data_IF_998256409735
#
_entry.id   IF_998256409735
#
_cell.length_a   1.000
_cell.length_b   1.000
_cell.length_c   1.000
_cell.angle_alpha   90.00
_cell.angle_beta   90.00
_cell.angle_gamma   90.00
#
_symmetry.space_group_name_H-M   'P 1'
#
loop_
_entity.id
_entity.type
_entity.pdbx_description
1 polymer ?
#
# COMPACT_ATOMS: atom_id res chain seq x y z
N UNK A 1 11.71 0.22 -14.37
CA UNK A 1 12.96 0.35 -13.64
C UNK A 1 14.45 1.25 -14.29
N UNK A 2 14.11 1.87 -15.78
CA UNK A 2 14.65 3.35 -15.61
C UNK A 2 14.51 4.28 -15.09
N UNK A 3 13.10 4.68 -15.14
CA UNK A 3 12.31 5.42 -13.71
C UNK A 3 12.98 5.88 -12.88
N UNK A 4 13.08 4.63 -12.10
CA UNK A 4 13.12 4.83 -10.24
C UNK A 4 14.85 4.68 -10.13
N UNK A 5 15.34 4.10 -11.23
CA UNK A 5 17.10 4.38 -11.50
C UNK A 5 16.95 5.81 -11.71
N UNK A 6 16.80 5.94 -12.17
CA UNK A 6 16.75 8.22 -13.07
C UNK A 6 16.63 8.63 -11.54
N UNK A 7 15.71 8.55 -11.25
CA UNK A 7 15.45 9.31 -9.88
C UNK A 7 16.12 9.34 -8.94
N UNK A 8 16.82 7.99 -7.91
CA UNK A 8 17.71 7.84 -7.40
C UNK A 8 19.05 8.40 -7.40
N UNK A 9 19.23 8.09 -9.11
CA UNK A 9 20.67 9.03 -9.79
C UNK A 9 20.34 10.64 -9.35
N UNK A 10 19.50 11.51 -10.10
CA UNK A 10 18.69 12.47 -9.86
C UNK A 10 18.96 12.95 -8.26
N UNK A 11 18.67 12.38 -7.42
CA UNK A 11 18.48 12.57 -5.72
C UNK A 11 20.23 12.72 -5.98
N UNK A 12 21.04 11.68 -6.19
CA UNK A 12 22.82 11.86 -6.02
C UNK A 12 23.12 13.02 -6.62
N UNK A 13 22.65 13.48 -8.01
CA UNK A 13 23.39 14.70 -8.26
C UNK A 13 22.86 16.36 -8.31
N UNK A 14 21.45 15.86 -7.88
CA UNK A 14 20.60 17.46 -7.78
C UNK A 14 20.65 17.78 -6.16
N UNK A 15 20.87 16.73 -5.22
CA UNK A 15 20.53 16.68 -4.01
C UNK A 15 21.87 16.31 -2.83
N UNK A 16 23.26 16.23 -3.29
CA UNK A 16 24.25 15.40 -2.77
C UNK A 16 23.93 15.62 -1.11
N UNK A 17 23.96 16.90 -0.63
CA UNK A 17 23.50 17.57 0.84
C UNK A 17 22.50 16.90 1.48
N UNK A 18 21.92 16.00 1.28
CA UNK A 18 20.88 15.01 1.64
C UNK A 18 21.59 13.61 2.17
N UNK A 19 22.45 13.57 1.31
CA UNK A 19 23.00 12.01 1.11
C UNK A 19 24.39 12.14 2.42
N UNK A 20 24.73 13.69 2.51
CA UNK A 20 26.09 13.70 3.36
C UNK A 20 25.70 14.16 4.55
N UNK A 21 26.02 13.11 5.52
CA UNK A 21 25.62 13.24 6.80
C UNK A 21 26.60 13.77 7.70
N UNK A 22 27.90 14.10 7.10
CA UNK A 22 28.60 15.21 7.57
C UNK A 22 28.32 16.41 7.82
N UNK A 23 27.40 17.15 6.76
CA UNK A 23 27.22 18.35 6.57
C UNK A 23 26.62 18.64 8.44
N UNK A 24 26.60 20.26 8.52
CA UNK A 24 26.10 20.63 9.84
C UNK A 24 25.08 21.28 9.37
N UNK A 25 24.16 20.93 8.39
CA UNK A 25 22.76 21.64 8.20
C UNK A 25 21.99 20.05 8.25
N UNK A 26 21.07 19.58 9.13
CA UNK A 26 20.58 18.33 9.09
C UNK A 26 19.32 18.58 8.12
N UNK A 27 19.23 17.85 7.21
CA UNK A 27 17.70 17.65 6.54
C UNK A 27 16.94 17.54 7.20
N UNK A 28 15.54 18.20 7.12
CA UNK A 28 14.18 17.61 7.97
C UNK A 28 13.77 16.64 7.16
N UNK A 29 12.28 16.40 7.74
CA UNK A 29 11.58 14.79 7.31
C UNK A 29 10.80 15.55 5.99
N UNK A 30 10.43 16.53 5.81
CA UNK A 30 10.14 17.32 4.78
C UNK A 30 11.19 17.33 3.68
N UNK A 31 12.32 17.45 3.93
CA UNK A 31 13.08 17.14 2.62
C UNK A 31 13.61 16.16 2.67
N UNK A 32 13.58 15.09 2.86
CA UNK A 32 13.56 13.25 2.34
C UNK A 32 12.55 13.05 1.73
N UNK A 33 11.18 13.68 2.86
CA UNK A 33 9.97 13.41 1.77
C UNK A 33 9.61 13.90 0.42
N UNK A 34 9.61 14.99 0.21
CA UNK A 34 9.70 16.28 -1.08
C UNK A 34 11.00 15.95 -2.08
N UNK A 35 11.72 15.34 -1.60
CA UNK A 35 12.93 15.58 -2.17
C UNK A 35 13.77 14.30 -2.70
N UNK A 36 13.52 13.14 -2.20
CA UNK A 36 13.91 11.79 -2.35
C UNK A 36 12.34 11.13 -2.58
N UNK A 37 12.09 10.68 -1.39
CA UNK A 37 11.07 9.65 -1.61
C UNK A 37 9.64 9.55 -2.30
N UNK A 38 9.15 11.28 -1.97
CA UNK A 38 7.98 11.42 -3.02
C UNK A 38 8.20 11.28 -4.41
N UNK A 39 9.09 11.72 -5.18
CA UNK A 39 9.80 11.68 -6.34
C UNK A 39 9.42 9.93 -6.87
N UNK A 40 10.27 8.97 -5.78
CA UNK A 40 10.83 7.72 -6.25
C UNK A 40 9.11 7.06 -6.30
N UNK A 41 7.85 7.15 -5.30
CA UNK A 41 7.10 7.04 -5.35
C UNK A 41 5.97 7.51 -6.82
N UNK A 42 5.91 8.73 -6.50
CA UNK A 42 5.68 9.28 -7.65
C UNK A 42 6.05 8.68 -9.18
N UNK A 43 6.73 8.46 -9.29
CA UNK A 43 7.25 7.53 -10.51
C UNK A 43 7.03 5.74 -10.36
N UNK A 44 7.35 5.51 -9.30
CA UNK A 44 7.30 3.76 -9.31
C UNK A 44 5.61 3.45 -9.60
N UNK A 45 4.28 4.76 -9.47
CA UNK A 45 3.03 4.62 -9.60
C UNK A 45 2.86 5.20 -10.92
N UNK A 46 3.47 5.75 -11.43
CA UNK A 46 3.15 6.56 -12.81
C UNK A 46 2.87 5.71 -13.88
N UNK A 47 1.73 5.90 -14.69
CA UNK A 47 0.66 4.64 -15.92
C UNK A 47 0.43 3.92 -15.29
N UNK A 48 0.37 3.84 -13.85
CA UNK A 48 -0.51 2.45 -13.22
C UNK A 48 -2.15 3.20 -13.33
N UNK A 49 -2.90 1.75 -12.59
CA UNK A 49 -4.09 2.25 -12.30
C UNK A 49 -3.93 2.40 -10.69
N UNK A 50 -3.04 2.27 -10.07
CA UNK A 50 -2.65 2.78 -8.61
C UNK A 50 -3.15 4.67 -8.50
N UNK A 51 -3.80 5.30 -7.59
CA UNK A 51 -3.70 6.69 -7.62
C UNK A 51 -3.31 6.89 -6.35
N UNK A 52 -1.98 7.60 -5.93
CA UNK A 52 -0.95 8.04 -4.88
C UNK A 52 -1.71 9.59 -4.57
N UNK A 53 -2.45 9.57 -3.09
CA UNK A 53 -2.55 10.98 -2.84
C UNK A 53 -1.54 11.01 -1.60
N UNK A 54 -0.91 12.11 -1.87
CA UNK A 54 0.16 12.86 -0.64
C UNK A 54 -0.17 13.79 0.05
N UNK A 55 0.25 13.92 0.86
CA UNK A 55 -0.31 14.92 2.19
C UNK A 55 -0.71 14.39 3.53
N UNK A 56 -0.79 15.20 4.53
CA UNK A 56 -1.74 14.37 5.69
C UNK A 56 -3.04 14.19 5.66
N UNK A 57 -2.78 12.81 5.04
CA UNK A 57 -3.83 12.50 4.74
C UNK A 57 -4.86 11.59 5.75
N UNK A 58 -5.56 11.67 6.05
CA UNK A 58 -6.93 10.98 7.11
C UNK A 58 -7.69 10.01 6.79
N UNK A 59 -7.06 9.04 7.02
CA UNK A 59 -8.49 8.08 6.88
C UNK A 59 -9.64 7.88 8.10
N UNK A 60 -10.76 8.79 7.04
CA UNK A 60 -12.22 8.49 8.36
C UNK A 60 -12.32 7.52 8.53
N UNK A 61 -11.82 7.15 10.13
CA UNK A 61 -12.44 5.71 10.80
C UNK A 61 -12.68 6.31 12.17
N UNK A 62 -13.04 4.88 12.67
CA UNK A 62 -13.79 5.04 14.04
C UNK A 62 -12.56 5.24 15.21
N UNK A 63 -13.19 6.69 15.56
CA UNK A 63 -12.23 7.32 16.95
C UNK A 63 -10.90 7.78 17.10
N UNK A 64 -10.38 7.47 16.04
CA UNK A 64 -8.62 7.68 15.62
C UNK A 64 -8.29 8.35 14.70
N UNK A 65 -7.73 9.70 14.13
CA UNK A 65 -7.65 9.99 12.97
C UNK A 65 -5.93 10.14 13.35
N UNK A 66 -5.28 8.59 12.16
CA UNK A 66 -3.76 8.66 11.97
C UNK A 66 -4.03 9.46 10.50
N UNK A 67 -2.62 10.66 10.45
CA UNK A 67 -2.30 11.15 9.21
C UNK A 67 -1.35 10.64 8.80
N UNK A 68 -1.64 9.86 7.82
CA UNK A 68 -0.40 9.22 6.86
C UNK A 68 -0.13 10.01 5.67
N UNK A 69 1.47 10.06 5.45
CA UNK A 69 1.87 10.68 4.11
C UNK A 69 1.53 10.60 3.01
N UNK A 70 1.62 9.45 2.58
CA UNK A 70 0.68 8.66 1.71
C UNK A 70 -0.45 7.82 1.73
N UNK A 71 -1.59 7.73 0.88
CA UNK A 71 -2.34 7.01 0.78
C UNK A 71 -2.37 6.06 -0.94
N UNK A 72 -2.27 5.14 -0.63
CA UNK A 72 -2.25 4.16 -2.79
C UNK A 72 -3.52 3.89 -2.92
N UNK A 73 -4.42 3.95 -3.66
CA UNK A 73 -5.63 3.26 -4.06
C UNK A 73 -6.02 3.55 -5.32
N UNK A 74 -7.48 2.25 -5.31
CA UNK A 74 -7.67 2.45 -6.90
C UNK A 74 -9.03 3.32 -6.76
N UNK A 75 -9.38 3.69 -8.09
CA UNK A 75 -10.94 4.27 -8.17
C UNK A 75 -11.50 3.07 -8.68
N UNK A 76 -13.10 2.80 -7.75
CA UNK A 76 -13.83 1.98 -7.92
C UNK A 76 -15.13 2.44 -7.99
N UNK A 77 -15.84 2.96 -8.64
CA UNK A 77 -17.14 3.54 -8.70
C UNK A 77 -17.05 4.84 -8.37
N UNK A 78 -16.66 5.58 -9.49
CA UNK A 78 -16.07 6.99 -8.61
C UNK A 78 -15.48 7.32 -7.49
N UNK A 79 -15.11 6.16 -6.63
CA UNK A 79 -15.18 6.57 -5.07
C UNK A 79 -13.15 5.60 -5.03
N UNK A 80 -12.49 6.49 -4.20
CA UNK A 80 -10.83 6.01 -3.86
C UNK A 80 -11.34 5.05 -2.66
N UNK A 81 -10.46 3.61 -3.14
CA UNK A 81 -10.81 2.25 -2.13
C UNK A 81 -9.10 2.44 -1.80
N UNK A 82 -8.51 2.67 -0.88
CA UNK A 82 -7.50 2.50 0.05
C UNK A 82 -6.89 0.85 -0.42
N UNK A 83 -5.08 0.72 -0.74
CA UNK A 83 -5.08 -0.36 -0.69
C UNK A 83 -3.82 -0.64 0.00
N UNK A 84 -2.99 0.61 -0.04
CA UNK A 84 -1.78 0.72 1.06
C UNK A 84 -1.50 1.94 1.15
N UNK A 85 -0.48 1.80 2.04
CA UNK A 85 -0.24 3.41 2.66
C UNK A 85 1.63 3.55 2.99
N UNK A 86 1.95 4.89 3.31
CA UNK A 86 3.38 5.30 3.31
C UNK A 86 3.77 5.98 4.34
N UNK A 87 4.67 6.02 5.28
CA UNK A 87 4.83 6.85 6.50
C UNK A 87 6.12 6.93 6.11
N UNK A 88 6.77 8.34 6.08
CA UNK A 88 7.88 8.57 6.03
C UNK A 88 8.70 9.42 7.19
N UNK A 89 9.25 9.32 8.06
CA UNK A 89 9.73 9.29 9.16
C UNK A 89 11.66 10.53 9.12
N UNK A 90 11.27 11.10 9.93
CA UNK A 90 13.26 10.87 9.98
C UNK A 90 13.90 10.50 11.38
N UNK A 91 13.37 10.52 12.68
CA UNK A 91 14.41 10.44 13.74
C UNK A 91 14.03 9.01 14.16
N UNK A 92 15.22 7.76 13.86
CA UNK A 92 15.36 6.68 14.15
C UNK A 92 15.38 6.78 15.73
N UNK A 93 14.67 7.06 16.65
CA UNK A 93 14.61 6.48 18.02
C UNK A 93 13.58 5.14 18.21
N UNK A 94 14.01 4.65 18.68
CA UNK A 94 13.51 2.91 19.07
C UNK A 94 11.80 3.49 19.57
N UNK A 95 11.69 4.61 19.73
CA UNK A 95 10.09 4.84 20.20
C UNK A 95 9.45 5.28 18.99
N UNK A 96 9.74 6.38 18.37
CA UNK A 96 9.54 6.40 17.05
C UNK A 96 9.22 6.01 16.05
N UNK A 97 10.35 4.78 15.69
CA UNK A 97 10.07 3.59 14.66
C UNK A 97 8.86 3.06 15.08
N UNK A 98 8.35 2.67 16.41
CA UNK A 98 7.64 1.93 17.24
C UNK A 98 6.46 2.45 17.04
N UNK A 99 6.10 3.71 16.76
CA UNK A 99 4.76 4.50 17.12
C UNK A 99 4.52 4.52 15.63
N UNK A 100 5.98 5.13 14.49
CA UNK A 100 4.87 5.32 13.24
C UNK A 100 5.17 3.64 12.84
N UNK A 101 5.33 2.73 12.47
CA UNK A 101 5.12 1.04 13.00
C UNK A 101 3.42 1.17 13.41
N UNK A 102 3.21 1.57 14.40
CA UNK A 102 1.83 1.30 15.10
C UNK A 102 0.93 1.88 14.11
N UNK A 103 1.18 3.16 13.83
CA UNK A 103 0.72 4.01 13.61
C UNK A 103 0.09 3.22 11.69
N UNK A 104 0.64 2.79 10.77
CA UNK A 104 0.74 2.31 9.70
C UNK A 104 -0.07 0.70 9.82
N UNK A 105 0.40 0.06 10.93
CA UNK A 105 -0.57 -1.11 11.55
C UNK A 105 -2.08 -0.91 11.38
N UNK A 106 -2.26 0.19 12.53
CA UNK A 106 -3.85 0.52 12.81
C UNK A 106 -4.17 1.37 11.23
N UNK A 107 -3.49 1.82 10.43
CA UNK A 107 -4.30 2.26 9.64
C UNK A 107 -4.37 0.91 7.68
N UNK A 108 -3.79 -0.24 7.93
CA UNK A 108 -3.19 -1.29 7.42
C UNK A 108 -4.96 -1.76 7.88
N UNK A 109 -4.82 -2.01 9.33
CA UNK A 109 -6.42 -2.63 9.59
C UNK A 109 -7.10 -1.97 8.82
N UNK A 110 -7.55 -0.84 9.61
CA UNK A 110 -8.99 0.02 8.87
C UNK A 110 -9.07 -0.45 7.54
N UNK A 111 -8.09 -0.19 6.37
CA UNK A 111 -8.12 0.05 5.25
C UNK A 111 -8.94 -1.26 4.98
N UNK A 112 -8.40 -2.48 5.45
CA UNK A 112 -8.72 -4.25 5.39
C UNK A 112 -10.41 -3.87 5.75
N UNK A 113 -10.53 -3.50 7.19
CA UNK A 113 -12.01 -3.82 7.69
C UNK A 113 -12.87 -2.60 6.69
N UNK A 114 -12.58 -1.40 6.14
CA UNK A 114 -13.55 -1.07 5.23
C UNK A 114 -13.65 -1.83 3.95
N UNK A 115 -12.56 -2.14 3.44
CA UNK A 115 -12.30 -3.15 1.87
C UNK A 115 -13.62 -4.20 2.20
N UNK A 116 -13.67 -5.19 3.57
CA UNK A 116 -14.77 -6.19 3.79
C UNK A 116 -16.03 -5.86 4.04
N UNK A 117 -15.88 -4.42 4.60
CA UNK A 117 -17.44 -4.13 5.28
C UNK A 117 -17.66 -3.43 3.87
N UNK A 118 -17.42 -2.75 2.89
CA UNK A 118 -17.71 -2.36 1.66
C UNK A 118 -17.65 -3.30 0.47
N UNK A 119 -17.13 -4.56 0.46
CA UNK A 119 -17.25 -5.57 -0.59
C UNK A 119 -16.99 -7.18 -0.12
N UNK A 120 -18.47 -7.34 0.69
CA UNK A 120 -19.08 -8.22 1.43
C UNK A 120 -18.88 -9.38 0.95
N UNK A 121 -18.22 -9.84 -0.61
CA UNK A 121 -18.31 -11.03 -1.76
C UNK A 121 -16.56 -10.89 -1.70
N UNK A 122 -15.74 -10.12 -1.32
CA UNK A 122 -14.39 -10.32 -0.91
C UNK A 122 -13.98 -11.42 0.50
N UNK A 123 -13.51 -12.37 -0.48
CA UNK A 123 -12.72 -13.59 1.01
C UNK A 123 -11.42 -12.64 1.80
N UNK A 124 -12.07 -11.74 3.14
CA UNK A 124 -10.57 -11.46 4.19
C UNK A 124 -9.09 -11.81 3.50
N UNK A 125 -8.99 -13.12 4.03
CA UNK A 125 -7.62 -13.30 4.10
C UNK A 125 -7.41 -13.00 2.34
N UNK A 126 -7.77 -13.02 1.13
CA UNK A 126 -6.95 -12.33 0.01
C UNK A 126 -7.14 -10.85 -0.02
N UNK A 127 -7.65 -10.15 0.67
CA UNK A 127 -7.46 -8.63 0.64
C UNK A 127 -5.86 -7.89 1.71
N UNK A 128 -4.89 -8.19 1.62
CA UNK A 128 -4.16 -7.92 1.91
C UNK A 128 -3.37 -6.32 1.40
N UNK A 129 -3.36 -5.41 2.39
CA UNK A 129 -2.64 -4.16 2.54
C UNK A 129 -1.22 -4.56 2.78
N UNK A 130 -0.16 -3.81 1.76
CA UNK A 130 1.10 -3.91 1.80
C UNK A 130 1.51 -2.26 2.24
N UNK A 131 2.20 -1.51 3.27
CA UNK A 131 2.57 -0.57 3.79
C UNK A 131 4.52 -0.52 4.18
N UNK A 132 4.45 0.66 3.22
CA UNK A 132 5.51 1.00 3.23
C UNK A 132 6.10 2.12 4.27
N UNK A 133 7.10 1.62 5.29
CA UNK A 133 7.56 2.42 6.67
C UNK A 133 9.26 3.15 6.29
N UNK A 134 9.22 4.33 5.82
CA UNK A 134 10.44 5.35 5.69
C UNK A 134 10.64 5.58 6.90
N UNK A 135 12.31 5.50 7.34
CA UNK A 135 12.87 6.49 7.96
C UNK A 135 14.32 6.90 7.45
N UNK A 136 14.02 8.20 7.30
CA UNK A 136 15.06 8.89 6.53
C UNK A 136 15.86 8.09 4.72
N UNK A 137 16.78 7.55 4.64
CA UNK A 137 17.07 6.61 3.59
C UNK A 137 16.94 5.35 3.63
N UNK A 138 16.13 4.76 4.89
CA UNK A 138 16.04 3.59 4.79
C UNK A 138 14.31 2.72 4.87
N UNK A 139 14.08 1.61 4.57
CA UNK A 139 12.43 1.46 4.73
C UNK A 139 12.10 -0.26 5.08
N UNK A 140 11.13 -0.27 5.81
CA UNK A 140 10.68 -1.36 5.83
C UNK A 140 9.55 -1.38 4.78
N UNK A 141 9.01 -2.39 4.33
CA UNK A 141 8.43 -3.06 3.23
C UNK A 141 7.59 -4.38 4.08
N UNK A 142 5.82 -3.87 4.92
CA UNK A 142 5.63 -4.23 5.45
C UNK A 142 3.72 -4.89 5.30
N UNK A 143 3.42 -6.58 5.52
CA UNK A 143 2.18 -7.07 4.49
C UNK A 143 1.10 -7.81 6.04
N UNK A 144 0.14 -6.90 6.07
CA UNK A 144 -0.65 -7.12 6.95
C UNK A 144 -2.18 -7.73 5.86
N UNK A 145 -2.53 -9.05 6.52
CA UNK A 145 -3.88 -9.97 6.66
C UNK A 145 -4.60 -9.59 7.62
N UNK A 146 -5.79 -10.56 7.46
CA UNK A 146 -6.83 -10.52 8.07
C UNK A 146 -7.20 -12.41 7.84
N UNK A 147 -6.93 -12.75 9.07
CA UNK A 147 -7.24 -14.29 9.28
C UNK A 147 -8.36 -13.82 10.33
N UNK A 148 -9.81 -14.50 9.52
CA UNK A 148 -10.67 -14.60 10.36
C UNK A 148 -10.62 -15.78 11.94
N UNK A 149 -11.23 -15.52 12.62
CA UNK A 149 -12.22 -14.90 12.86
C UNK A 149 -12.40 -12.91 13.82
N UNK A 150 -10.54 -13.04 13.83
CA UNK A 150 -10.41 -11.33 14.32
C UNK A 150 -9.09 -11.29 14.38
N UNK A 151 -8.08 -12.34 13.61
CA UNK A 151 -6.57 -12.11 14.21
C UNK A 151 -5.80 -11.26 12.30
N UNK A 152 -5.20 -10.55 12.85
CA UNK A 152 -4.42 -9.33 12.47
C UNK A 152 -2.93 -9.81 12.12
N UNK A 153 -2.91 -10.49 11.16
CA UNK A 153 -0.81 -10.67 11.36
C UNK A 153 -0.11 -9.78 10.28
N UNK A 154 0.83 -9.30 10.60
CA UNK A 154 1.93 -8.37 10.24
C UNK A 154 3.01 -8.85 10.13
N UNK A 155 3.36 -8.85 8.95
CA UNK A 155 5.67 -9.59 8.78
C UNK A 155 5.85 -8.53 7.49
N UNK A 156 7.39 -8.37 7.99
CA UNK A 156 8.14 -7.87 7.10
C UNK A 156 7.99 -9.02 5.80
N UNK A 157 8.59 -8.45 4.52
CA UNK A 157 8.35 -8.88 3.36
C UNK A 157 9.62 -9.15 2.39
N UNK A 158 10.58 -8.38 2.88
CA UNK A 158 12.26 -8.21 2.33
C UNK A 158 12.52 -8.03 3.63
N UNK A 159 14.05 -8.01 3.14
CA UNK A 159 15.14 -6.93 3.73
C UNK A 159 14.70 -5.69 3.63
N UNK A 160 15.23 -4.99 5.00
CA UNK A 160 15.26 -3.72 4.80
C UNK A 160 15.58 -2.61 3.77
N UNK A 161 14.34 -2.09 2.75
CA UNK A 161 15.27 -1.21 2.11
C UNK A 161 16.08 -0.14 2.36
N UNK A 162 17.19 0.69 1.16
CA UNK A 162 18.41 1.15 1.81
C UNK A 162 18.27 2.21 0.33
N UNK A 163 18.43 3.26 0.56
CA UNK A 163 18.81 4.73 -0.48
C UNK A 163 20.32 4.23 -0.16
N UNK A 164 21.40 3.88 -1.71
CA UNK A 164 22.89 4.27 -1.33
C UNK A 164 23.67 5.53 -0.95
N UNK A 165 24.87 5.20 -0.56
CA UNK A 165 25.35 6.51 -0.56
C UNK A 165 26.12 7.37 -1.17
N UNK A 166 25.89 6.14 -1.79
CA UNK A 166 27.14 6.81 -3.43
C UNK A 166 26.58 5.88 -4.53
N UNK A 167 27.02 7.08 -5.76
CA UNK A 167 26.30 6.77 -6.61
C UNK A 167 27.30 4.96 -7.60
N UNK A 168 28.50 5.26 -6.75
CA UNK A 168 28.89 4.08 -7.42
C UNK A 168 28.79 2.77 -6.99
N UNK A 169 27.64 2.73 -5.74
CA UNK A 169 27.22 1.37 -5.20
C UNK A 169 26.28 0.65 -6.54
N UNK A 170 26.68 0.17 -7.33
CA UNK A 170 25.39 -0.08 -8.61
C UNK A 170 24.80 -1.43 -7.87
N UNK A 171 25.36 -2.35 -6.92
CA UNK A 171 24.62 -4.03 -6.64
C UNK A 171 23.57 -2.99 -5.66
N UNK A 172 24.01 -1.87 -4.56
CA UNK A 172 23.08 -1.26 -3.86
C UNK A 172 21.88 -0.88 -4.27
N UNK A 173 21.99 -0.05 -5.62
CA UNK A 173 21.39 0.65 -6.38
C UNK A 173 19.84 -0.57 -6.94
N UNK A 174 20.96 -1.60 -7.81
CA UNK A 174 19.83 -2.40 -8.13
C UNK A 174 19.11 -3.17 -7.18
N UNK A 175 19.71 -3.55 -6.00
CA UNK A 175 18.71 -4.05 -4.68
C UNK A 175 17.50 -3.34 -4.39
N UNK A 176 17.50 -1.88 -4.59
CA UNK A 176 16.70 -1.27 -3.96
C UNK A 176 15.64 -0.88 -5.00
N UNK A 177 15.77 -0.70 -6.15
CA UNK A 177 15.28 -0.48 -7.58
C UNK A 177 14.11 -2.11 -7.41
N UNK A 178 15.26 -3.49 -7.33
CA UNK A 178 14.09 -4.84 -7.24
C UNK A 178 13.33 -4.56 -5.87
N UNK A 179 13.40 -3.89 -4.69
CA UNK A 179 12.81 -3.88 -3.60
C UNK A 179 11.24 -2.72 -3.81
N UNK A 180 11.70 -1.99 -4.72
CA UNK A 180 10.65 -0.93 -5.51
C UNK A 180 9.81 -1.42 -5.82
N UNK A 181 10.02 -2.08 -7.14
CA UNK A 181 9.20 -3.01 -8.22
C UNK A 181 8.37 -4.31 -7.13
N UNK A 182 9.09 -4.93 -6.54
CA UNK A 182 8.49 -5.87 -5.39
C UNK A 182 7.53 -4.90 -4.73
N UNK A 183 7.48 -4.01 -4.10
CA UNK A 183 6.57 -3.26 -3.60
C UNK A 183 4.90 -2.33 -4.77
N UNK A 184 5.94 -2.31 -6.11
CA UNK A 184 4.59 -1.51 -6.55
C UNK A 184 3.84 -2.71 -6.93
N UNK A 185 4.61 -3.80 -7.48
CA UNK A 185 3.90 -5.45 -8.04
C UNK A 185 2.60 -5.91 -7.40
N UNK A 186 3.02 -5.77 -5.51
CA UNK A 186 2.24 -6.10 -4.61
C UNK A 186 0.82 -5.28 -4.79
N UNK A 187 1.54 -3.83 -4.57
CA UNK A 187 0.29 -2.93 -4.57
C UNK A 187 -0.67 -3.06 -5.59
N UNK A 188 0.15 -2.95 -7.41
CA UNK A 188 -0.55 -2.98 -8.45
C UNK A 188 -1.59 -4.39 -8.16
N UNK A 189 -1.22 -5.45 -7.85
CA UNK A 189 -1.70 -6.86 -8.11
C UNK A 189 -2.90 -6.67 -7.32
N UNK A 190 -2.98 -6.06 -6.05
CA UNK A 190 -4.20 -5.94 -4.90
C UNK A 190 -5.20 -4.79 -5.72
N UNK A 191 -4.79 -3.70 -6.23
CA UNK A 191 -5.74 -3.14 -7.15
C UNK A 191 -6.35 -3.53 -8.34
N UNK A 192 -5.85 -4.57 -9.01
CA UNK A 192 -6.29 -5.13 -10.31
C UNK A 192 -7.46 -6.60 -9.53
N UNK A 193 -6.87 -7.04 -8.35
CA UNK A 193 -7.61 -8.15 -7.82
C UNK A 193 -8.71 -7.33 -7.57
N UNK A 194 -8.95 -6.26 -6.82
CA UNK A 194 -9.99 -5.47 -6.20
C UNK A 194 -11.04 -5.24 -7.58
N UNK A 195 -10.84 -4.81 -8.50
CA UNK A 195 -11.07 -4.22 -9.35
C UNK A 195 -11.70 -5.46 -10.10
N UNK A 196 -11.18 -6.40 -10.43
CA UNK A 196 -12.09 -7.81 -10.84
C UNK A 196 -12.63 -8.57 -10.18
N UNK A 197 -12.85 -8.31 -9.20
CA UNK A 197 -13.53 -8.73 -7.97
C UNK A 197 -14.92 -8.14 -7.82
N UNK A 198 -14.90 -6.94 -7.99
CA UNK A 198 -15.92 -5.77 -7.78
C UNK A 198 -16.70 -6.27 -9.48
N UNK A 199 -16.25 -6.19 -10.91
CA UNK A 199 -16.41 -6.15 -12.01
C UNK A 199 -17.17 -7.55 -11.66
N UNK A 200 -16.52 -8.87 -11.44
CA UNK A 200 -17.02 -10.15 -11.46
C UNK A 200 -18.81 -9.81 -10.85
N UNK A 201 -18.55 -9.17 -9.93
CA UNK A 201 -19.72 -8.84 -8.55
C UNK A 201 -20.91 -8.22 -9.11
N UNK A 202 -20.50 -7.29 -10.15
CA UNK A 202 -21.42 -6.88 -10.81
C UNK A 202 -22.37 -7.23 -12.14
N UNK A 203 -21.32 -7.87 -12.80
CA UNK A 203 -21.75 -9.19 -14.26
C UNK A 203 -22.84 -10.20 -13.10
N UNK A 204 -22.22 -10.99 -12.35
CA UNK A 204 -23.29 -11.44 -11.36
C UNK A 204 -24.78 -11.06 -11.35
N UNK A 205 -24.86 -9.82 -10.80
CA UNK A 205 -26.07 -9.02 -10.35
C UNK A 205 -26.79 -8.97 -11.93
N UNK A 206 -25.83 -7.96 -12.85
CA UNK A 206 -26.33 -7.86 -13.86
C UNK A 206 -27.07 -9.31 -14.90
N UNK A 207 -26.09 -10.74 -14.73
CA UNK A 207 -26.96 -11.77 -15.23
C UNK A 207 -27.69 -12.51 -15.12
N UNK A 208 -27.96 -12.19 -13.73
CA UNK A 208 -29.13 -13.00 -12.88
C UNK A 208 -30.52 -11.93 -12.23
N UNK A 209 -30.12 -10.69 -12.64
CA UNK A 209 -30.85 -9.58 -12.57
C UNK A 209 -32.84 -9.97 -13.13
N UNK A 210 -32.55 -10.83 -14.32
CA UNK A 210 -33.79 -11.22 -14.93
C UNK A 210 -34.49 -12.66 -14.52
N UNK A 211 -33.63 -13.38 -13.61
CA UNK A 211 -34.07 -14.21 -13.44
C UNK A 211 -34.30 -15.21 -11.84
N UNK A 212 -33.58 -13.97 -11.30
CA UNK A 212 -34.08 -14.48 -9.52
C UNK A 212 -34.38 -13.12 -9.05
N UNK A 213 -36.13 -13.65 -8.64
CA UNK A 213 -36.90 -12.78 -8.02
C UNK A 213 -36.29 -12.42 -6.73
N UNK A 214 -37.17 -10.92 -6.18
CA UNK A 214 -36.23 -10.39 -5.22
C UNK A 214 -35.87 -11.08 -3.86
N UNK A 215 -36.56 -11.64 -3.47
CA UNK A 215 -35.91 -13.01 -2.05
C UNK A 215 -34.77 -13.92 -2.42
N UNK A 216 -33.89 -14.12 -3.24
CA UNK A 216 -32.78 -14.99 -3.79
C UNK A 216 -32.11 -13.75 -4.31
N UNK A 217 -31.93 -12.16 -4.21
CA UNK A 217 -31.22 -11.62 -4.33
C UNK A 217 -30.11 -11.40 -2.76
N UNK A 218 -31.14 -11.54 -1.75
CA UNK A 218 -30.75 -11.07 -0.33
C UNK A 218 -29.51 -12.23 -0.02
N UNK A 219 -29.56 -13.42 -0.73
CA UNK A 219 -28.54 -14.73 -0.49
C UNK A 219 -27.51 -14.67 -1.00
N UNK A 220 -26.97 -14.00 -1.96
CA UNK A 220 -26.05 -13.57 -3.07
C UNK A 220 -24.62 -13.69 -2.24
N UNK A 221 -24.76 -12.75 -1.28
CA UNK A 221 -23.47 -12.51 -0.43
C UNK A 221 -22.69 -13.97 -0.04
N UNK A 222 -23.20 -14.74 -0.24
CA UNK A 222 -22.31 -16.29 -0.17
C UNK A 222 -22.43 -17.24 -1.20
N UNK A 223 -22.62 -16.75 -2.23
CA UNK A 223 -22.04 -17.59 -3.47
C UNK A 223 -21.24 -18.31 -3.66
N UNK A 224 -19.92 -18.45 -3.23
CA UNK A 224 -18.80 -19.33 -3.47
C UNK A 224 -18.92 -20.30 -2.42
N UNK A 225 -19.20 -19.90 -1.40
CA UNK A 225 -20.12 -21.10 -0.24
C UNK A 225 -20.89 -21.72 -0.75
N UNK A 226 -21.83 -21.34 -1.39
CA UNK A 226 -23.10 -22.13 -2.14
C UNK A 226 -22.56 -23.09 -3.83
N UNK A 227 -21.81 -22.60 -3.99
CA UNK A 227 -21.38 -23.43 -4.80
C UNK A 227 -20.29 -24.52 -4.35
N UNK A 228 -19.47 -24.21 -3.38
CA UNK A 228 -18.42 -25.17 -3.21
C UNK A 228 -19.17 -26.45 -2.27
N UNK A 229 -20.46 -25.89 -1.27
CA UNK A 229 -21.66 -26.84 -1.11
C UNK A 229 -22.25 -27.64 -1.63
N UNK A 230 -22.29 -27.09 -3.16
CA UNK A 230 -22.88 -28.06 -4.22
C UNK A 230 -21.71 -29.13 -4.62
N UNK A 231 -21.03 -28.22 -5.23
CA UNK A 231 -19.71 -29.58 -5.84
C UNK A 231 -19.06 -30.82 -5.23
N UNK A 232 -19.42 -30.91 -3.29
CA UNK A 232 -19.09 -31.29 -2.22
C UNK A 232 -19.98 -32.20 -2.23
N UNK A 233 -21.32 -32.24 -2.95
CA UNK A 233 -22.35 -33.05 -2.69
C UNK A 233 -22.52 -34.00 -4.15
#
# INVERSE_FOLDING_TARGET
>A
MQLSYAYSMDAFYTKPNLLDFSSAHEPSEQDFNVNIWGPIIEAIFSNTIVQVKSGDTVLKSFDRKFKIDYRLGVIINQKFIDIANIEVGRKATATKVKDDHLKLLLEAKTIIQKAISSFSFIYPPSFIVTSFHICDIKGDLLQTSFDPPSNFTTERTSKRVRIPLSPNHSEELALLSQQLIMYKDKVENMATFLKEEVNKALDRRSSFDPILGAPYKKNLRNYHNWLIKKTNN
#
